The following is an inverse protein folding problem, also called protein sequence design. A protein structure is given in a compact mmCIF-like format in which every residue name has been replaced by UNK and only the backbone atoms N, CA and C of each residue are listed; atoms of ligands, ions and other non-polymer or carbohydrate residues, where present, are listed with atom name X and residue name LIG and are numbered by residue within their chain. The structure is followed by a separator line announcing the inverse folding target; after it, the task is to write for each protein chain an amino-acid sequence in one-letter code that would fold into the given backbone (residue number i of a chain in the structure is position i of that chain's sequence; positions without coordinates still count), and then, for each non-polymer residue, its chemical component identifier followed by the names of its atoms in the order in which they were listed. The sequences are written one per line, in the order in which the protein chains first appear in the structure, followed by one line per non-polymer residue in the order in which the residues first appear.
data_IF_754532842594
#
_entry.id   IF_754532842594
#
_cell.length_a   1.000
_cell.length_b   1.000
_cell.length_c   1.000
_cell.angle_alpha   90.00
_cell.angle_beta   90.00
_cell.angle_gamma   90.00
#
_symmetry.space_group_name_H-M   'P 1'
#
loop_
_entity.id
_entity.type
_entity.pdbx_description
1 polymer ?
#
# COMPACT_ATOMS: atom_id res chain seq x y z
N UNK A 1 -1.39 -49.38 -3.74
CA UNK A 1 -1.67 -48.75 -3.23
C UNK A 1 -2.57 -48.01 -3.86
N UNK A 2 -4.12 -48.87 -4.63
CA UNK A 2 -4.97 -48.51 -4.83
C UNK A 2 -5.67 -47.13 -3.99
N UNK A 3 -6.50 -46.43 -5.20
CA UNK A 3 -7.39 -45.89 -4.98
C UNK A 3 -8.17 -45.73 -5.81
N UNK A 4 -8.89 -45.88 -6.37
CA UNK A 4 -10.14 -45.89 -7.44
C UNK A 4 -11.44 -45.29 -7.33
N UNK A 5 -11.81 -44.24 -7.32
CA UNK A 5 -13.13 -43.49 -6.40
C UNK A 5 -13.74 -42.77 -7.80
N UNK A 6 -14.47 -43.33 -8.81
CA UNK A 6 -15.82 -42.92 -9.28
C UNK A 6 -16.89 -41.68 -9.58
N UNK A 7 -16.45 -40.73 -9.73
CA UNK A 7 -17.64 -39.54 -9.95
C UNK A 7 -18.94 -40.32 -10.43
N UNK A 8 -19.73 -40.53 -9.94
CA UNK A 8 -21.32 -40.34 -10.80
C UNK A 8 -22.23 -38.77 -10.82
N UNK A 9 -21.81 -38.70 -11.64
CA UNK A 9 -22.94 -37.56 -12.26
C UNK A 9 -24.58 -37.34 -11.57
N UNK A 10 -24.50 -36.77 -11.07
CA UNK A 10 -26.22 -36.83 -10.93
C UNK A 10 -27.30 -35.40 -11.61
N UNK A 11 -27.97 -36.21 -12.59
CA UNK A 11 -28.71 -35.83 -13.49
C UNK A 11 -29.88 -35.69 -13.03
N UNK A 12 -30.34 -34.35 -13.13
CA UNK A 12 -31.70 -33.68 -11.83
C UNK A 12 -32.47 -33.98 -13.05
N UNK A 13 -33.88 -34.48 -13.38
CA UNK A 13 -34.46 -34.42 -14.37
C UNK A 13 -36.16 -33.72 -13.84
N UNK A 14 -36.48 -32.58 -15.02
CA UNK A 14 -37.58 -31.83 -14.61
C UNK A 14 -38.66 -32.12 -13.79
N UNK A 15 -38.88 -33.44 -13.15
CA UNK A 15 -40.14 -33.61 -12.19
C UNK A 15 -39.76 -33.38 -10.96
N UNK A 16 -38.48 -32.95 -10.71
CA UNK A 16 -38.32 -32.34 -9.28
C UNK A 16 -38.66 -30.90 -8.71
N UNK A 17 -39.29 -30.26 -9.71
CA UNK A 17 -40.07 -28.67 -9.40
C UNK A 17 -40.63 -28.27 -8.51
N UNK A 18 -41.58 -29.59 -8.34
CA UNK A 18 -42.57 -29.54 -7.70
C UNK A 18 -42.82 -29.86 -5.83
N UNK A 19 -42.44 -29.61 -5.05
CA UNK A 19 -42.38 -29.41 -3.68
C UNK A 19 -43.54 -30.65 -3.29
N UNK A 20 -43.34 -31.35 -2.62
CA UNK A 20 -44.14 -32.41 -1.97
C UNK A 20 -45.14 -31.47 -0.56
N UNK A 21 -46.23 -32.11 -0.04
CA UNK A 21 -47.11 -31.30 0.66
C UNK A 21 -46.18 -31.65 2.18
N UNK A 22 -45.16 -32.21 2.55
CA UNK A 22 -44.51 -32.13 3.82
C UNK A 22 -43.56 -31.34 3.58
N UNK A 23 -42.86 -31.48 2.56
CA UNK A 23 -41.71 -30.41 2.32
C UNK A 23 -42.38 -29.08 2.39
N UNK A 24 -43.50 -28.65 1.85
CA UNK A 24 -44.43 -27.48 1.94
C UNK A 24 -44.35 -27.11 3.34
N UNK A 25 -45.19 -28.13 4.41
CA UNK A 25 -44.82 -27.89 5.56
C UNK A 25 -43.70 -27.43 6.27
N UNK A 26 -42.97 -28.09 6.05
CA UNK A 26 -41.74 -28.11 6.78
C UNK A 26 -41.01 -26.91 6.30
N UNK A 27 -41.40 -26.35 5.06
CA UNK A 27 -40.45 -24.77 4.85
C UNK A 27 -41.65 -23.76 5.56
N UNK A 28 -42.91 -24.16 5.61
CA UNK A 28 -43.68 -23.16 6.51
C UNK A 28 -43.40 -22.74 8.12
N UNK A 29 -43.09 -23.87 8.33
CA UNK A 29 -42.69 -24.48 9.69
C UNK A 29 -41.28 -23.78 9.88
N UNK A 30 -40.16 -23.97 9.06
CA UNK A 30 -38.90 -23.32 9.16
C UNK A 30 -39.09 -21.74 8.47
N UNK A 31 -39.97 -20.90 8.56
CA UNK A 31 -40.73 -19.47 8.24
C UNK A 31 -39.66 -19.31 6.77
N UNK A 32 -39.29 -20.41 5.93
CA UNK A 32 -38.61 -19.61 4.74
C UNK A 32 -39.60 -18.70 3.97
N UNK A 33 -40.86 -19.95 3.89
CA UNK A 33 -42.05 -19.28 3.07
C UNK A 33 -42.86 -18.88 3.39
N UNK A 34 -43.70 -18.69 3.35
CA UNK A 34 -45.85 -18.14 4.29
C UNK A 34 -45.87 -17.29 5.02
N UNK A 35 -46.23 -17.18 5.50
CA UNK A 35 -47.21 -15.95 6.15
C UNK A 35 -46.46 -15.97 7.72
N UNK A 36 -45.67 -16.73 8.62
CA UNK A 36 -44.76 -17.16 9.14
C UNK A 36 -43.45 -16.21 9.20
N UNK A 37 -42.91 -15.95 7.73
CA UNK A 37 -42.09 -15.14 6.85
C UNK A 37 -42.30 -13.50 6.72
N UNK A 38 -43.56 -13.52 6.66
CA UNK A 38 -44.22 -11.83 6.53
C UNK A 38 -44.56 -11.24 7.81
N UNK A 39 -44.54 -12.50 8.95
CA UNK A 39 -44.88 -11.50 10.56
C UNK A 39 -43.37 -11.46 11.09
N UNK A 40 -42.68 -11.87 10.48
CA UNK A 40 -41.41 -12.67 11.16
C UNK A 40 -40.28 -11.10 10.43
N UNK A 41 -40.43 -10.77 9.48
CA UNK A 41 -39.79 -9.68 8.83
C UNK A 41 -40.45 -8.15 9.29
N UNK A 42 -41.71 -8.69 9.41
CA UNK A 42 -42.59 -7.13 10.16
C UNK A 42 -42.01 -7.10 11.41
N UNK A 43 -42.10 -7.63 12.12
CA UNK A 43 -41.28 -7.73 13.51
C UNK A 43 -40.11 -7.45 13.60
N UNK A 44 -39.23 -7.85 12.96
CA UNK A 44 -37.57 -7.31 12.96
C UNK A 44 -37.77 -5.65 12.38
N UNK A 45 -38.32 -5.60 11.31
CA UNK A 45 -38.18 -3.84 11.16
C UNK A 45 -38.78 -3.10 12.24
N UNK A 46 -39.87 -3.61 12.45
CA UNK A 46 -40.12 -2.71 14.17
C UNK A 46 -39.07 -2.76 15.23
N UNK A 47 -38.20 -4.09 15.23
CA UNK A 47 -37.47 -3.70 16.36
C UNK A 47 -36.25 -3.23 15.78
N UNK A 48 -36.19 -3.24 14.56
CA UNK A 48 -34.46 -2.13 13.88
C UNK A 48 -35.10 -0.56 14.22
N UNK A 49 -36.57 -0.43 13.54
CA UNK A 49 -36.77 1.16 13.90
C UNK A 49 -36.49 1.66 15.58
N UNK A 50 -36.84 0.69 16.17
CA UNK A 50 -36.72 0.92 17.73
C UNK A 50 -35.07 0.67 18.13
N UNK A 51 -33.97 0.06 17.74
CA UNK A 51 -32.65 0.11 18.33
C UNK A 51 -32.29 1.31 17.94
N UNK A 52 -32.65 1.88 16.18
CA UNK A 52 -32.22 3.10 15.91
C UNK A 52 -32.50 4.46 16.53
N UNK A 53 -34.35 4.75 17.08
CA UNK A 53 -34.50 5.65 17.83
C UNK A 53 -33.92 5.36 19.33
N UNK A 54 -33.62 4.44 19.80
CA UNK A 54 -32.69 4.25 21.03
C UNK A 54 -31.58 4.25 20.89
N UNK A 55 -30.62 4.36 19.91
CA UNK A 55 -29.42 4.60 19.45
C UNK A 55 -29.31 6.16 19.34
N UNK A 56 -30.09 6.84 18.92
CA UNK A 56 -30.49 8.68 19.12
C UNK A 56 -30.93 9.38 20.15
N UNK A 57 -31.99 8.71 20.96
CA UNK A 57 -32.01 8.56 22.44
C UNK A 57 -31.31 8.55 23.50
N UNK A 58 -30.57 7.48 23.18
CA UNK A 58 -29.52 7.11 24.18
C UNK A 58 -28.27 8.08 24.55
N UNK A 59 -27.90 8.51 22.96
CA UNK A 59 -26.75 9.60 22.84
C UNK A 59 -26.72 11.01 23.76
N UNK A 60 -28.18 11.01 24.05
CA UNK A 60 -28.40 12.65 24.82
C UNK A 60 -27.89 12.44 26.14
N UNK A 61 -28.91 11.25 26.33
CA UNK A 61 -28.84 10.84 27.88
C UNK A 61 -27.49 9.79 28.54
N UNK A 62 -26.24 9.43 27.37
CA UNK A 62 -25.40 8.87 28.04
C UNK A 62 -24.02 9.55 28.20
N UNK A 63 -24.25 11.19 27.63
CA UNK A 63 -23.39 12.62 27.49
C UNK A 63 -23.52 12.51 28.99
N UNK A 64 -25.32 12.82 29.59
CA UNK A 64 -25.51 13.47 30.23
C UNK A 64 -25.11 13.08 31.43
N UNK A 65 -25.53 11.57 32.00
CA UNK A 65 -25.11 10.72 33.20
C UNK A 65 -23.30 10.28 33.34
N UNK A 66 -22.68 10.70 32.38
CA UNK A 66 -21.28 10.37 32.68
C UNK A 66 -21.06 11.54 33.77
N UNK A 67 -21.08 11.10 35.45
CA UNK A 67 -20.49 11.13 36.35
C UNK A 67 -19.17 10.58 36.20
N UNK A 68 -17.83 10.62 35.95
CA UNK A 68 -16.75 10.41 36.46
C UNK A 68 -16.41 9.89 37.28
N UNK A 69 -16.08 8.77 38.01
CA UNK A 69 -15.29 8.52 39.04
C UNK A 69 -14.33 8.87 39.58
N UNK A 70 -14.16 9.77 41.04
CA UNK A 70 -13.28 11.22 41.04
C UNK A 70 -11.96 11.02 41.20
N UNK A 71 -11.06 9.83 40.88
CA UNK A 71 -9.56 10.06 40.32
C UNK A 71 -8.67 8.94 39.71
N UNK A 72 -9.69 8.14 39.08
CA UNK A 72 -8.57 6.82 38.34
C UNK A 72 -8.55 6.41 37.05
N UNK A 73 -9.75 7.17 35.85
CA UNK A 73 -8.95 6.65 34.51
C UNK A 73 -8.93 7.79 33.71
N UNK A 74 -9.33 9.12 33.99
CA UNK A 74 -9.04 10.04 32.80
C UNK A 74 -8.64 11.34 32.84
N UNK A 75 -7.44 11.19 34.09
CA UNK A 75 -7.00 12.27 34.07
C UNK A 75 -6.18 13.07 32.67
N UNK A 76 -6.53 14.19 32.61
CA UNK A 76 -6.29 14.92 31.17
C UNK A 76 -5.28 14.34 30.93
N UNK A 77 -5.97 14.52 29.24
CA UNK A 77 -4.42 14.09 27.71
C UNK A 77 -3.76 15.76 28.26
N UNK A 78 -2.55 15.46 28.40
CA UNK A 78 -1.29 16.91 29.11
C UNK A 78 -0.44 17.06 27.89
N UNK A 79 -0.72 17.15 26.85
CA UNK A 79 0.45 17.72 25.77
C UNK A 79 1.42 16.41 25.44
N UNK A 80 1.74 16.82 24.16
CA UNK A 80 2.60 15.73 24.08
C UNK A 80 4.21 15.32 25.57
N UNK A 81 4.12 14.86 25.73
CA UNK A 81 5.15 14.86 27.16
C UNK A 81 6.76 15.45 26.75
N UNK A 82 7.56 15.38 25.82
CA UNK A 82 8.53 15.97 25.59
C UNK A 82 8.27 16.47 24.18
N UNK A 83 7.28 17.91 24.40
CA UNK A 83 6.73 18.67 23.30
C UNK A 83 8.35 19.20 22.55
N UNK A 84 8.61 18.74 21.58
CA UNK A 84 9.13 20.21 20.11
C UNK A 84 8.79 20.30 19.58
N UNK A 85 8.70 21.71 19.30
CA UNK A 85 8.25 22.73 18.11
C UNK A 85 8.78 22.57 16.88
N UNK A 86 8.63 22.00 15.69
CA UNK A 86 9.75 22.05 14.40
C UNK A 86 8.63 22.27 13.12
N UNK A 87 9.42 22.65 12.06
CA UNK A 87 9.16 23.66 11.30
C UNK A 87 9.67 22.82 9.94
N UNK A 88 8.79 21.99 9.45
CA UNK A 88 9.50 21.26 8.26
C UNK A 88 8.81 21.83 6.97
N UNK A 89 9.67 21.85 5.90
CA UNK A 89 9.42 21.83 4.71
C UNK A 89 9.16 20.67 3.55
N UNK A 90 7.78 20.15 3.45
CA UNK A 90 7.58 18.75 3.40
C UNK A 90 6.91 19.63 1.66
N UNK A 91 7.40 18.16 0.62
CA UNK A 91 6.93 18.73 -0.47
C UNK A 91 6.54 19.85 -0.89
N UNK A 92 7.57 20.90 -0.73
CA UNK A 92 7.39 22.75 -1.40
C UNK A 92 6.52 23.13 -0.21
N UNK A 93 5.75 22.50 0.56
CA UNK A 93 4.45 22.96 1.83
C UNK A 93 5.56 23.40 3.22
N UNK A 94 5.52 24.44 3.85
CA UNK A 94 5.64 24.60 5.31
C UNK A 94 4.93 23.85 6.20
N UNK A 95 5.30 22.97 7.14
CA UNK A 95 4.06 22.47 7.80
C UNK A 95 4.83 22.54 9.36
N UNK A 96 3.62 23.45 10.22
CA UNK A 96 4.37 23.45 11.80
C UNK A 96 3.88 22.15 12.42
N UNK A 97 4.76 21.50 13.30
CA UNK A 97 4.53 20.17 14.21
C UNK A 97 4.50 21.03 15.74
N UNK A 98 4.09 20.05 16.69
CA UNK A 98 4.30 19.88 18.13
C UNK A 98 4.38 18.49 18.17
N UNK A 99 5.55 17.99 18.11
CA UNK A 99 5.54 16.61 18.50
C UNK A 99 6.20 16.15 19.49
N UNK A 100 6.61 14.57 19.89
CA UNK A 100 7.58 13.98 20.77
C UNK A 100 8.72 14.28 20.72
N UNK A 101 9.66 14.81 21.20
CA UNK A 101 11.42 14.71 21.03
C UNK A 101 11.80 13.38 20.67
N UNK A 102 11.36 11.87 20.43
CA UNK A 102 11.45 10.57 20.07
C UNK A 102 10.75 10.17 19.04
N UNK A 103 9.47 11.60 17.89
CA UNK A 103 9.10 11.32 16.81
C UNK A 103 9.91 10.75 16.16
N UNK A 104 9.95 10.01 15.59
CA UNK A 104 11.00 9.56 14.01
C UNK A 104 9.79 10.71 12.75
N UNK A 105 10.98 11.15 11.71
CA UNK A 105 10.39 11.81 11.05
C UNK A 105 9.38 11.04 9.48
N UNK A 106 9.63 9.92 9.76
CA UNK A 106 8.49 8.54 9.40
C UNK A 106 7.25 9.11 10.12
N UNK A 107 7.14 8.81 11.17
CA UNK A 107 6.28 9.05 12.09
C UNK A 107 5.01 10.10 11.97
N UNK A 108 6.26 11.54 12.30
CA UNK A 108 5.61 12.57 11.66
C UNK A 108 4.84 12.85 10.21
N UNK A 109 5.67 12.23 8.99
CA UNK A 109 4.59 12.32 7.95
C UNK A 109 3.54 11.21 8.19
N UNK A 110 3.94 10.27 8.57
CA UNK A 110 2.45 9.23 8.35
C UNK A 110 1.30 9.84 8.98
N UNK A 111 1.58 9.67 10.76
CA UNK A 111 0.43 9.62 11.36
C UNK A 111 0.48 11.43 12.27
N UNK A 112 1.39 12.16 11.89
CA UNK A 112 0.85 14.14 12.13
C UNK A 112 0.24 14.29 10.83
N UNK A 113 1.17 14.35 9.79
CA UNK A 113 0.39 14.68 8.67
C UNK A 113 -0.21 13.46 7.21
N UNK A 114 -1.02 12.46 7.72
CA UNK A 114 -1.36 11.79 6.96
C UNK A 114 -0.94 11.59 5.50
N UNK A 115 0.54 11.86 5.24
CA UNK A 115 1.52 11.29 3.88
C UNK A 115 1.54 10.56 4.25
N UNK A 116 1.18 8.91 3.39
CA UNK A 116 1.51 7.24 4.12
C UNK A 116 2.00 6.86 2.81
N UNK A 117 2.26 7.67 2.23
CA UNK A 117 3.28 6.91 0.81
C UNK A 117 4.85 6.64 1.53
N UNK A 118 5.27 7.19 2.18
CA UNK A 118 6.48 6.92 2.97
C UNK A 118 5.88 5.84 3.70
N UNK A 119 6.42 4.02 3.55
CA UNK A 119 6.12 2.63 4.70
C UNK A 119 7.13 2.60 5.57
N UNK A 120 6.49 2.18 7.06
CA UNK A 120 7.07 1.48 7.88
C UNK A 120 7.23 -0.04 7.50
N UNK A 121 8.12 -0.57 6.66
CA UNK A 121 8.63 -1.72 6.83
C UNK A 121 9.05 -2.80 8.08
N UNK A 122 10.04 -1.93 8.86
CA UNK A 122 10.69 -2.84 9.82
C UNK A 122 11.00 -1.85 10.77
N UNK A 123 11.09 -0.29 10.81
CA UNK A 123 11.17 0.21 12.15
C UNK A 123 13.15 0.06 12.42
N UNK A 124 13.64 -0.10 11.73
CA UNK A 124 15.20 -0.39 12.60
C UNK A 124 16.29 -0.32 11.29
N UNK A 125 15.71 0.45 9.99
CA UNK A 125 16.70 0.40 9.18
C UNK A 125 16.66 -0.45 8.46
N UNK A 126 16.18 -1.84 8.30
CA UNK A 126 16.88 -2.61 7.76
C UNK A 126 16.09 -2.94 6.48
N UNK A 127 15.04 -2.24 5.69
CA UNK A 127 14.21 -2.22 4.23
C UNK A 127 14.52 -1.64 3.69
N UNK A 128 15.04 -0.38 4.04
CA UNK A 128 14.57 0.95 3.13
C UNK A 128 13.24 1.16 2.59
N UNK A 129 12.24 0.76 3.23
CA UNK A 129 10.56 1.27 2.89
C UNK A 129 10.34 2.40 3.07
N UNK A 130 10.86 3.24 3.95
CA UNK A 130 10.77 4.36 4.65
C UNK A 130 12.05 5.58 3.91
N UNK A 131 12.89 5.22 2.80
CA UNK A 131 13.21 6.12 2.12
C UNK A 131 12.66 7.51 1.68
N UNK A 132 13.47 8.43 3.01
CA UNK A 132 12.84 10.33 1.99
C UNK A 132 13.67 10.82 1.58
N UNK A 133 13.56 12.11 1.02
CA UNK A 133 15.07 12.84 0.26
C UNK A 133 14.58 13.99 1.70
N UNK A 134 16.06 14.15 2.40
CA UNK A 134 16.31 15.65 2.63
C UNK A 134 17.54 16.37 2.16
N UNK A 135 17.18 17.72 1.83
CA UNK A 135 17.89 18.50 1.26
C UNK A 135 18.75 17.60 0.68
N UNK A 136 18.05 17.12 -0.39
CA UNK A 136 18.52 15.90 -1.71
C UNK A 136 18.78 14.98 -1.33
N UNK A 137 19.27 14.67 -0.07
CA UNK A 137 20.03 13.20 0.25
C UNK A 137 18.93 12.13 0.47
N UNK A 138 19.06 10.80 0.60
CA UNK A 138 17.99 9.79 0.63
C UNK A 138 18.37 9.83 2.11
N UNK A 139 17.58 9.31 3.16
CA UNK A 139 17.49 9.14 4.77
C UNK A 139 16.77 7.88 4.69
N UNK A 140 17.29 6.92 5.70
CA UNK A 140 15.73 6.49 6.36
C UNK A 140 15.13 7.14 7.14
N UNK A 141 13.75 7.72 7.10
CA UNK A 141 12.90 8.08 8.11
C UNK A 141 12.85 7.80 9.57
N UNK A 142 12.81 6.25 9.57
CA UNK A 142 12.55 5.47 10.92
C UNK A 142 13.41 6.14 11.66
N UNK A 143 14.85 5.82 10.94
CA UNK A 143 16.22 6.38 11.85
C UNK A 143 16.45 7.95 12.22
N UNK A 144 15.94 9.25 11.64
CA UNK A 144 15.85 10.42 11.57
C UNK A 144 14.77 10.89 12.66
N UNK A 145 15.37 11.58 13.88
CA UNK A 145 14.40 12.35 14.45
C UNK A 145 13.57 13.66 13.82
N UNK A 146 12.53 13.75 13.46
CA UNK A 146 11.58 14.66 13.19
C UNK A 146 12.61 16.44 13.25
N UNK A 147 12.80 16.45 15.17
CA UNK A 147 13.47 17.34 15.44
C UNK A 147 14.98 18.01 14.89
N UNK A 148 15.16 16.60 14.20
CA UNK A 148 16.94 17.00 13.62
C UNK A 148 16.39 16.90 12.14
N UNK A 149 15.50 17.49 11.94
CA UNK A 149 15.04 18.35 10.40
C UNK A 149 14.58 19.57 10.31
N UNK A 150 14.48 20.18 11.44
CA UNK A 150 14.40 21.72 11.48
C UNK A 150 14.68 22.52 9.96
N UNK A 151 13.61 23.24 9.72
CA UNK A 151 14.29 23.96 8.64
C UNK A 151 14.09 22.98 7.22
N UNK A 152 14.32 22.20 7.29
CA UNK A 152 15.24 21.66 5.96
C UNK A 152 14.04 21.32 5.32
N UNK A 153 14.40 20.85 4.25
CA UNK A 153 13.62 20.42 2.81
C UNK A 153 13.57 18.73 2.74
N UNK A 154 11.88 18.14 2.52
CA UNK A 154 12.16 17.08 2.71
C UNK A 154 10.64 16.68 1.61
N UNK A 155 11.17 15.58 0.72
CA UNK A 155 10.42 15.14 -0.51
C UNK A 155 9.93 13.63 -0.26
N UNK A 156 8.94 13.67 0.10
CA UNK A 156 8.19 11.59 0.07
C UNK A 156 7.80 11.67 -1.49
N UNK A 157 7.62 10.03 -1.62
CA UNK A 157 6.91 10.05 -2.74
C UNK A 157 5.51 10.81 -3.67
N UNK A 158 5.08 11.28 -2.67
CA UNK A 158 3.77 11.69 -3.05
C UNK A 158 4.43 13.64 -3.34
N UNK A 159 5.17 13.80 -3.29
CA UNK A 159 6.21 15.05 -3.51
C UNK A 159 7.05 14.93 -5.19
N UNK A 160 7.13 13.88 -5.83
CA UNK A 160 8.05 13.39 -7.02
C UNK A 160 7.07 13.84 -8.18
N UNK A 161 5.62 13.21 -8.28
CA UNK A 161 4.66 13.56 -8.78
C UNK A 161 3.97 15.06 -8.63
N UNK A 162 3.81 15.67 -10.01
CA UNK A 162 2.92 17.16 -10.32
C UNK A 162 1.43 16.59 -10.21
N UNK A 163 0.86 17.50 -10.36
CA UNK A 163 -0.66 17.81 -10.52
C UNK A 163 -1.21 16.08 -11.21
N UNK A 164 -0.03 16.40 -12.52
CA UNK A 164 -1.50 16.01 -14.00
C UNK A 164 0.10 15.16 -14.44
N UNK A 165 1.11 14.86 -13.80
CA UNK A 165 2.01 14.67 -14.47
C UNK A 165 3.15 13.57 -13.30
N UNK A 166 3.27 12.16 -13.62
CA UNK A 166 4.43 11.46 -12.92
C UNK A 166 5.71 11.51 -13.30
N UNK A 167 6.42 11.25 -12.46
CA UNK A 167 7.99 11.32 -12.37
C UNK A 167 8.32 10.50 -13.18
N UNK A 168 9.26 11.09 -14.23
CA UNK A 168 9.66 9.77 -15.12
C UNK A 168 10.22 8.95 -14.62
N UNK A 169 10.61 8.20 -13.08
CA UNK A 169 11.11 7.61 -12.88
C UNK A 169 9.66 6.60 -12.31
N UNK A 170 8.61 7.54 -11.64
CA UNK A 170 7.44 6.69 -11.41
C UNK A 170 7.25 6.15 -12.67
N UNK A 171 6.96 6.69 -14.23
CA UNK A 171 6.57 6.24 -15.46
C UNK A 171 7.01 5.13 -15.75
N UNK A 172 8.79 5.00 -15.65
CA UNK A 172 9.55 3.77 -15.91
C UNK A 172 9.48 2.59 -14.99
N UNK A 173 9.20 3.01 -13.72
CA UNK A 173 9.00 1.77 -12.82
C UNK A 173 7.48 0.97 -13.11
N UNK A 174 6.49 1.79 -13.81
CA UNK A 174 5.32 1.17 -14.74
C UNK A 174 5.78 0.46 -15.86
N UNK A 175 6.71 1.22 -16.34
CA UNK A 175 7.01 0.41 -17.95
C UNK A 175 7.65 -1.03 -17.93
N UNK A 176 8.39 -0.66 -16.14
CA UNK A 176 9.31 -2.00 -16.53
C UNK A 176 8.65 -3.07 -15.34
N UNK A 177 7.81 -3.24 -14.92
CA UNK A 177 7.14 -3.61 -13.93
C UNK A 177 7.98 -3.60 -12.52
N UNK A 178 8.72 -2.90 -12.54
CA UNK A 178 9.33 -2.79 -11.41
C UNK A 178 8.95 -2.59 -10.18
N UNK A 179 7.57 -3.16 -9.44
CA UNK A 179 7.30 -3.28 -8.51
C UNK A 179 6.13 -4.65 -8.57
N UNK A 180 5.72 -5.08 -7.12
CA UNK A 180 4.50 -6.25 -6.82
C UNK A 180 3.22 -5.63 -6.26
N UNK A 181 3.57 -5.90 -5.14
CA UNK A 181 2.70 -5.46 -4.09
C UNK A 181 2.66 -4.59 -3.87
N UNK A 182 3.62 -2.80 -4.45
CA UNK A 182 3.24 -2.24 -4.19
C UNK A 182 4.15 -1.47 -2.72
N UNK A 183 4.37 -1.96 -2.16
CA UNK A 183 4.72 -1.96 -0.36
C UNK A 183 6.23 -1.35 -0.56
N UNK A 184 7.49 -1.89 -1.15
CA UNK A 184 8.40 -0.99 -1.02
C UNK A 184 9.03 -0.07 -1.86
N UNK A 185 7.86 0.62 -2.91
CA UNK A 185 7.80 0.60 -4.15
C UNK A 185 8.51 2.34 -3.67
N UNK A 186 7.41 3.19 -3.19
CA UNK A 186 7.89 4.86 -2.40
C UNK A 186 9.34 5.01 -2.02
N UNK A 187 9.94 3.97 -1.37
CA UNK A 187 11.26 3.58 -0.86
C UNK A 187 12.35 3.75 -1.92
N UNK A 188 11.90 2.60 -3.04
CA UNK A 188 12.64 2.47 -4.04
C UNK A 188 12.71 3.57 -5.31
N UNK A 189 11.91 4.14 -5.51
CA UNK A 189 11.67 5.25 -6.41
C UNK A 189 12.24 6.41 -5.81
N UNK A 190 12.25 7.07 -4.29
CA UNK A 190 12.68 7.75 -3.56
C UNK A 190 14.19 7.72 -3.71
N UNK A 191 14.86 6.55 -3.02
CA UNK A 191 16.10 5.73 -3.31
C UNK A 191 16.52 6.05 -4.66
N UNK A 192 15.99 5.20 -5.75
CA UNK A 192 16.41 5.95 -7.38
C UNK A 192 16.66 7.22 -7.79
N UNK A 193 15.40 8.11 -7.56
CA UNK A 193 15.73 9.59 -7.99
C UNK A 193 17.11 9.55 -6.89
N UNK A 194 17.25 10.16 -5.17
CA UNK A 194 18.36 10.33 -5.34
C UNK A 194 19.83 9.82 -5.35
N UNK A 195 20.08 8.42 -5.87
CA UNK A 195 21.35 7.84 -6.48
C UNK A 195 21.39 8.39 -7.79
N UNK A 196 20.72 8.86 -8.81
CA UNK A 196 21.15 9.29 -10.26
C UNK A 196 21.64 10.32 -9.23
N UNK A 197 20.85 11.67 -8.50
CA UNK A 197 21.98 12.59 -8.47
C UNK A 197 23.34 12.31 -7.53
N UNK A 198 23.27 11.42 -6.64
CA UNK A 198 24.27 11.33 -6.16
C UNK A 198 25.39 10.84 -7.16
N UNK A 199 25.11 10.10 -8.55
CA UNK A 199 25.91 9.54 -9.48
C UNK A 199 26.37 10.98 -10.23
N UNK A 200 25.52 11.70 -10.61
CA UNK A 200 25.35 13.20 -11.12
C UNK A 200 26.84 13.97 -10.18
N UNK A 201 26.67 13.74 -8.71
CA UNK A 201 27.25 14.71 -7.78
C UNK A 201 29.07 13.91 -8.51
N UNK A 202 29.43 12.96 -8.58
CA UNK A 202 30.56 11.96 -8.80
C UNK A 202 30.50 10.67 -7.21
N UNK A 203 29.49 10.98 -6.81
CA UNK A 203 29.78 10.41 -5.09
C UNK A 203 29.97 8.75 -5.99
N UNK A 204 31.06 7.93 -5.22
CA UNK A 204 31.36 6.68 -5.57
C UNK A 204 30.53 5.52 -5.04
N UNK A 205 30.47 4.20 -5.06
CA UNK A 205 30.30 3.13 -4.72
C UNK A 205 31.24 1.96 -4.09
N UNK A 206 30.49 0.97 -3.39
CA UNK A 206 31.57 -0.31 -3.40
C UNK A 206 32.03 -0.73 -4.75
N UNK A 207 31.39 -0.75 -5.92
CA UNK A 207 31.85 -1.20 -6.78
C UNK A 207 32.86 -0.18 -8.08
N UNK A 208 32.66 0.73 -7.34
CA UNK A 208 33.25 1.90 -8.19
C UNK A 208 34.95 1.55 -8.39
N UNK A 209 34.91 1.17 -9.64
CA UNK A 209 36.73 0.04 -9.98
C UNK A 209 37.78 1.14 -9.66
N UNK A 210 37.67 2.94 -9.71
CA UNK A 210 38.71 3.79 -9.66
C UNK A 210 37.87 4.96 -8.79
N UNK A 211 38.53 4.59 -7.56
CA UNK A 211 38.64 5.89 -6.60
C UNK A 211 39.29 6.89 -7.19
N UNK A 212 40.28 7.13 -7.62
CA UNK A 212 41.59 8.19 -7.87
C UNK A 212 40.57 9.12 -9.18
N UNK A 213 39.79 8.73 -9.85
CA UNK A 213 39.22 9.75 -10.94
C UNK A 213 37.99 9.29 -10.65
N UNK A 214 37.05 10.26 -9.46
CA UNK A 214 35.50 10.14 -9.68
C UNK A 214 35.41 11.54 -10.34
N UNK A 215 35.06 11.06 -11.72
CA UNK A 215 34.54 12.19 -13.25
C UNK A 215 32.80 12.87 -12.09
N UNK A 216 32.43 13.95 -12.60
CA UNK A 216 31.26 14.59 -12.26
C UNK A 216 30.69 13.91 -13.08
N UNK A 217 29.16 13.16 -12.74
CA UNK A 217 28.34 12.66 -13.94
C UNK A 217 29.01 11.63 -14.32
N UNK A 218 29.06 10.64 -13.11
CA UNK A 218 29.10 8.72 -13.48
C UNK A 218 27.95 8.22 -13.94
N UNK A 219 28.90 7.98 -15.30
CA UNK A 219 27.46 6.67 -15.61
C UNK A 219 27.20 5.48 -15.10
N UNK A 220 26.18 4.81 -14.63
CA UNK A 220 25.57 3.57 -13.61
C UNK A 220 25.87 2.38 -14.38
N UNK A 221 26.47 1.81 -14.26
CA UNK A 221 26.66 -0.36 -15.01
C UNK A 221 24.73 -0.09 -14.30
N UNK A 222 24.43 -1.68 -14.73
CA UNK A 222 23.40 -2.36 -14.11
C UNK A 222 24.09 -2.93 -12.68
N UNK A 223 25.39 -2.96 -12.03
CA UNK A 223 26.11 -3.49 -11.17
C UNK A 223 26.36 -2.30 -10.08
N UNK A 224 26.82 -1.48 -10.82
CA UNK A 224 26.43 0.22 -9.88
C UNK A 224 25.56 0.55 -9.17
N UNK A 225 23.89 0.31 -10.06
CA UNK A 225 22.54 0.54 -9.73
C UNK A 225 22.53 -0.68 -8.88
N UNK A 226 22.98 -2.11 -8.71
CA UNK A 226 22.12 -2.74 -8.13
C UNK A 226 22.69 -2.63 -6.74
N UNK A 227 24.13 -2.39 -6.56
CA UNK A 227 24.82 -1.98 -5.50
C UNK A 227 24.47 -0.67 -4.74
N UNK A 228 23.82 0.54 -5.14
CA UNK A 228 23.30 1.47 -4.60
C UNK A 228 22.15 1.43 -4.19
N UNK A 229 21.31 0.64 -4.90
CA UNK A 229 19.81 0.40 -4.32
C UNK A 229 19.99 -0.70 -2.93
N UNK A 230 20.81 -1.28 -3.03
CA UNK A 230 21.04 -2.65 -2.05
C UNK A 230 20.19 -2.37 -0.56
N UNK A 231 20.38 -1.06 -0.73
CA UNK A 231 19.26 -0.93 0.99
C UNK A 231 17.95 -0.68 1.19
N UNK A 232 17.55 -1.08 -0.41
CA UNK A 232 16.17 -0.81 -0.82
C UNK A 232 15.68 -2.55 -0.36
N UNK A 233 15.21 -2.83 0.25
CA UNK A 233 14.80 -4.73 -0.08
C UNK A 233 13.20 -4.81 -0.46
N UNK A 234 12.85 -6.17 -1.55
CA UNK A 234 12.01 -6.10 -2.27
C UNK A 234 11.88 -7.43 -2.18
N UNK A 235 10.78 -7.87 -1.39
CA UNK A 235 10.42 -9.39 -1.20
C UNK A 235 9.93 -10.23 -2.15
N UNK A 236 9.02 -9.39 -3.01
CA UNK A 236 8.08 -9.98 -4.10
C UNK A 236 9.61 -10.30 -5.31
N UNK A 237 10.93 -9.83 -5.62
CA UNK A 237 11.96 -9.96 -6.05
C UNK A 237 11.73 -9.32 -7.64
N UNK A 238 11.32 -7.92 -7.22
CA UNK A 238 11.05 -7.06 -8.46
C UNK A 238 12.62 -6.38 -8.59
N UNK A 239 13.22 -7.17 -8.40
CA UNK A 239 14.33 -6.16 -8.63
C UNK A 239 15.17 -6.03 -10.23
N UNK A 240 14.93 -6.66 -11.25
CA UNK A 240 15.18 -6.87 -12.14
C UNK A 240 14.43 -5.44 -13.04
N UNK A 241 13.14 -5.79 -12.54
CA UNK A 241 12.25 -4.44 -13.36
C UNK A 241 12.95 -2.64 -12.75
N UNK A 242 12.57 -3.24 -11.07
CA UNK A 242 13.42 -1.87 -10.84
C UNK A 242 14.40 -1.48 -11.20
N UNK A 243 15.65 -2.29 -11.62
CA UNK A 243 17.46 -1.85 -12.48
C UNK A 243 16.85 -1.45 -13.67
N UNK A 244 15.96 -2.07 -14.51
CA UNK A 244 15.56 -1.72 -15.77
C UNK A 244 14.95 -0.20 -16.08
N UNK A 245 14.13 0.13 -15.37
CA UNK A 245 13.68 1.34 -14.85
C UNK A 245 14.78 2.15 -14.14
N UNK A 246 15.34 2.40 -13.49
CA UNK A 246 16.34 3.17 -12.94
C UNK A 246 17.65 3.39 -14.18
N UNK A 247 17.71 2.37 -15.26
CA UNK A 247 18.65 2.51 -15.84
C UNK A 247 18.27 3.68 -17.25
N UNK A 248 16.86 2.98 -17.37
CA UNK A 248 16.15 3.75 -18.37
C UNK A 248 16.16 5.40 -18.36
N UNK A 249 15.76 5.51 -17.11
CA UNK A 249 15.65 7.14 -16.70
C UNK A 249 17.24 7.79 -16.65
N UNK A 250 18.10 7.18 -16.10
CA UNK A 250 19.65 7.24 -16.24
C UNK A 250 20.38 7.69 -17.23
N UNK A 251 19.47 6.94 -18.42
CA UNK A 251 20.54 7.12 -20.18
C UNK A 251 19.68 7.85 -20.69
N UNK A 252 18.70 8.79 -20.32
CA UNK A 252 17.90 9.21 -21.31
C UNK A 252 17.13 8.55 -21.91
N UNK A 253 17.51 6.73 -22.44
CA UNK A 253 17.39 6.84 -23.75
C UNK A 253 16.10 5.58 -23.39
N UNK A 254 14.45 6.06 -24.50
CA UNK A 254 13.87 5.33 -24.20
C UNK A 254 13.94 3.60 -24.40
N UNK A 255 13.37 2.78 -23.49
CA UNK A 255 13.56 1.17 -24.02
C UNK A 255 12.42 0.89 -24.19
N UNK A 256 12.35 -0.39 -24.85
CA UNK A 256 11.17 -1.14 -25.68
C UNK A 256 10.39 -1.90 -24.38
N UNK A 257 9.02 -1.17 -24.25
CA UNK A 257 8.50 -2.46 -23.48
C UNK A 257 8.41 -3.64 -23.64
N UNK A 258 8.77 -4.37 -22.72
CA UNK A 258 9.35 -5.87 -23.22
C UNK A 258 7.63 -6.53 -22.72
N UNK A 259 6.75 -6.20 -22.34
CA UNK A 259 5.85 -6.19 -21.81
C UNK A 259 4.49 -5.73 -22.86
N UNK A 260 3.65 -6.31 -23.13
CA UNK A 260 2.34 -5.82 -23.42
C UNK A 260 0.93 -6.43 -22.80
N UNK A 261 -0.39 -5.94 -22.72
CA UNK A 261 -1.52 -6.34 -22.00
C UNK A 261 -1.84 -6.96 -23.47
N UNK A 262 -2.64 -8.48 -23.83
CA UNK A 262 -2.83 -9.64 -24.57
C UNK A 262 -4.01 -8.81 -25.40
N UNK A 263 -3.78 -8.37 -26.38
CA UNK A 263 -5.01 -8.16 -27.32
C UNK A 263 -5.99 -8.70 -27.25
N UNK A 264 -7.46 -8.45 -27.79
CA UNK A 264 -8.64 -9.58 -28.09
C UNK A 264 -8.03 -10.38 -28.85
N UNK A 265 -7.45 -10.41 -30.27
CA UNK A 265 -6.59 -11.61 -30.33
C UNK A 265 -6.50 -12.50 -29.92
N UNK A 266 -5.11 -12.13 -29.12
CA UNK A 266 -4.53 -12.78 -28.30
C UNK A 266 -4.92 -13.60 -27.20
N UNK A 267 -6.29 -13.18 -26.72
CA UNK A 267 -7.18 -13.70 -25.67
C UNK A 267 -7.74 -14.97 -26.62
N UNK A 268 -8.56 -14.10 -27.55
CA UNK A 268 -9.31 -15.14 -28.39
C UNK A 268 -8.69 -16.72 -28.84
N UNK A 269 -7.11 -16.41 -29.40
CA UNK A 269 -6.26 -18.00 -29.55
C UNK A 269 -6.33 -18.61 -28.39
N UNK A 270 -5.38 -17.69 -27.22
CA UNK A 270 -5.86 -19.00 -25.90
C UNK A 270 -6.79 -19.47 -25.85
N UNK A 271 -8.27 -19.06 -25.74
CA UNK A 271 -9.17 -19.39 -25.29
C UNK A 271 -10.10 -20.59 -26.28
N UNK A 272 -9.10 -20.09 -27.51
CA UNK A 272 -9.69 -21.27 -28.42
C UNK A 272 -8.93 -22.19 -28.67
N UNK A 273 -7.23 -22.30 -28.51
CA UNK A 273 -6.40 -23.56 -28.19
C UNK A 273 -6.78 -24.58 -27.11
N UNK A 274 -7.29 -24.13 -26.18
CA UNK A 274 -7.79 -25.08 -25.16
C UNK A 274 -9.22 -26.09 -25.33
N UNK A 275 -9.72 -25.66 -26.64
CA UNK A 275 -10.79 -26.61 -27.14
C UNK A 275 -10.16 -28.00 -28.19
N UNK A 276 -8.86 -27.48 -28.64
CA UNK A 276 -8.42 -28.38 -29.50
C UNK A 276 -8.32 -30.13 -28.83
N UNK A 277 -7.62 -29.70 -27.08
CA UNK A 277 -7.43 -30.73 -26.82
C UNK A 277 -8.56 -31.48 -26.05
N UNK A 278 -9.43 -31.27 -26.62
CA UNK A 278 -10.75 -32.21 -26.16
C UNK A 278 -11.49 -33.09 -27.36
N UNK A 279 -10.65 -33.45 -28.24
CA UNK A 279 -10.93 -34.47 -29.67
C UNK A 279 -9.86 -34.91 -29.78
N UNK A 280 -9.47 -35.98 -28.41
CA UNK A 280 -8.71 -37.70 -28.78
C UNK A 280 -9.90 -38.58 -28.30
#
# INVERSE_FOLDING_TARGET
MDDNQERQDFDLTESDEQLSADEKTILDELGIVGAARRKFLGQNMAAALGTFAFHLLAKEEVFATLTASPDAVFASTAGVENAVKVLLKINGSTQRLEVDSRTVLLDALRERLGLIGTKKGCDQGQCGACTVIVDGRRVLSCLTLAASCEGKEVTTIEGLADADNLHPMQTAFIKHDGFQCGYCTPGQICSAVALLQEAKNGDVSHVTNNLRTSPQNLYLSDEEIRERMSGNICRCGAYPGIVAAIREVHSGRETAQTRHFASDEEIAIAFNEGKADEIV
#
